data_IF_675135417248
#
_entry.id   IF_675135417248
#
_cell.length_a   1.000
_cell.length_b   1.000
_cell.length_c   1.000
_cell.angle_alpha   90.00
_cell.angle_beta   90.00
_cell.angle_gamma   90.00
#
_symmetry.space_group_name_H-M   'P 1'
#
loop_
_entity.id
_entity.type
_entity.pdbx_description
1 polymer ?
#
# COMPACT_ATOMS: atom_id res chain seq x y z
N UNK A 1 -42.62 -9.31 -11.88
CA UNK A 1 -42.60 -8.60 -11.45
C UNK A 1 -41.07 -8.54 -10.75
N UNK A 2 -40.12 -9.21 -11.38
CA UNK A 2 -39.09 -10.00 -11.09
C UNK A 2 -37.45 -9.59 -11.58
N UNK A 3 -37.58 -7.71 -12.49
CA UNK A 3 -36.29 -7.26 -13.02
C UNK A 3 -35.81 -6.33 -12.02
N UNK A 4 -36.72 -5.73 -11.42
CA UNK A 4 -36.26 -5.22 -10.22
C UNK A 4 -34.62 -5.75 -9.35
N UNK A 5 -35.43 -6.91 -8.62
CA UNK A 5 -34.61 -7.49 -7.66
C UNK A 5 -33.26 -7.96 -8.58
N UNK A 6 -33.58 -8.37 -9.52
CA UNK A 6 -32.07 -9.19 -10.45
C UNK A 6 -31.25 -7.77 -10.74
N UNK A 7 -31.57 -6.46 -10.72
CA UNK A 7 -30.44 -4.96 -11.24
C UNK A 7 -30.12 -4.85 -9.98
N UNK A 8 -30.99 -5.00 -8.66
CA UNK A 8 -30.37 -4.64 -7.39
C UNK A 8 -29.60 -5.84 -6.64
N UNK A 9 -29.60 -6.73 -6.88
CA UNK A 9 -28.54 -8.10 -6.94
C UNK A 9 -27.43 -7.87 -7.47
N UNK A 10 -27.20 -7.72 -8.61
CA UNK A 10 -26.17 -7.70 -9.23
C UNK A 10 -25.20 -6.37 -8.95
N UNK A 11 -25.88 -5.19 -8.62
CA UNK A 11 -25.40 -4.04 -8.51
C UNK A 11 -24.83 -3.93 -6.91
N UNK A 12 -24.98 -4.84 -5.97
CA UNK A 12 -24.65 -5.04 -4.31
C UNK A 12 -23.26 -6.06 -4.67
N UNK A 13 -23.70 -7.24 -5.88
CA UNK A 13 -22.56 -8.17 -5.96
C UNK A 13 -21.36 -7.34 -6.53
N UNK A 14 -21.57 -6.91 -7.42
CA UNK A 14 -20.19 -5.74 -8.69
C UNK A 14 -19.67 -4.63 -7.74
N UNK A 15 -20.84 -4.14 -6.35
CA UNK A 15 -19.98 -3.25 -5.45
C UNK A 15 -18.97 -3.68 -4.33
N UNK A 16 -19.70 -4.58 -3.58
CA UNK A 16 -18.85 -6.18 -2.74
C UNK A 16 -17.69 -6.06 -3.28
N UNK A 17 -17.26 -6.82 -4.56
CA UNK A 17 -16.74 -6.94 -5.60
C UNK A 17 -15.69 -6.05 -5.88
N UNK A 18 -16.03 -4.75 -5.89
CA UNK A 18 -14.99 -3.53 -5.82
C UNK A 18 -14.60 -3.22 -4.60
N UNK A 19 -15.27 -3.55 -3.53
CA UNK A 19 -14.38 -2.90 -2.00
C UNK A 19 -13.73 -4.47 -2.00
N UNK A 20 -13.64 -5.64 -2.01
CA UNK A 20 -12.10 -6.73 -2.58
C UNK A 20 -11.15 -6.29 -2.94
N UNK A 21 -11.00 -5.54 -4.34
CA UNK A 21 -9.91 -5.03 -4.97
C UNK A 21 -9.31 -4.06 -4.34
N UNK A 22 -9.95 -3.29 -3.33
CA UNK A 22 -9.49 -2.13 -2.90
C UNK A 22 -8.64 -2.46 -1.36
N UNK A 23 -9.21 -3.32 -0.96
CA UNK A 23 -8.83 -3.73 1.07
C UNK A 23 -7.40 -4.58 1.08
N UNK A 24 -6.98 -5.08 -0.34
CA UNK A 24 -6.12 -6.08 -0.03
C UNK A 24 -4.49 -5.69 -0.72
N UNK A 25 -4.68 -4.35 -0.49
CA UNK A 25 -2.80 -4.17 -0.14
C UNK A 25 -2.31 -4.25 1.17
N UNK A 26 -2.16 -5.51 1.77
CA UNK A 26 -1.43 -5.98 3.05
C UNK A 26 0.08 -5.34 2.39
N UNK A 27 1.09 -5.17 3.31
CA UNK A 27 2.54 -4.89 3.04
C UNK A 27 2.98 -6.27 2.50
N UNK A 28 2.69 -6.31 1.33
CA UNK A 28 3.65 -7.17 0.64
C UNK A 28 5.23 -6.91 0.41
N UNK A 29 6.05 -8.10 -0.11
CA UNK A 29 7.33 -7.84 -0.04
C UNK A 29 7.31 -6.70 -1.00
N UNK A 30 8.22 -5.26 -0.04
CA UNK A 30 8.81 -4.20 -0.68
C UNK A 30 8.87 -4.63 -2.07
N UNK A 31 9.28 -3.35 -3.02
CA UNK A 31 9.84 -3.58 -4.44
C UNK A 31 10.98 -2.09 -4.42
N UNK A 32 11.83 -2.19 -5.74
CA UNK A 32 12.67 -1.82 -5.90
C UNK A 32 12.78 -0.66 -6.72
N UNK A 33 12.70 0.50 -6.67
CA UNK A 33 12.88 1.44 -7.47
C UNK A 33 14.54 2.04 -7.79
N UNK A 34 14.74 2.19 -8.79
CA UNK A 34 15.52 2.67 -10.01
C UNK A 34 16.24 4.51 -9.80
N UNK A 35 17.13 4.37 -9.12
CA UNK A 35 17.27 5.98 -8.78
C UNK A 35 18.56 6.70 -10.28
N UNK A 36 19.54 5.80 -10.13
CA UNK A 36 20.48 6.16 -11.25
C UNK A 36 20.62 4.86 -12.11
N UNK A 37 21.29 4.72 -13.00
CA UNK A 37 21.72 3.58 -13.78
C UNK A 37 22.36 2.56 -12.95
N UNK A 38 23.47 2.72 -11.95
CA UNK A 38 23.66 2.07 -11.31
C UNK A 38 23.48 1.94 -9.86
N UNK A 39 22.18 2.73 -8.84
CA UNK A 39 21.77 2.46 -7.80
C UNK A 39 20.25 1.72 -8.20
N UNK A 40 19.64 1.03 -7.42
CA UNK A 40 18.08 0.77 -6.80
C UNK A 40 18.25 0.84 -5.42
N UNK A 41 17.08 1.33 -5.04
CA UNK A 41 16.49 1.31 -3.51
C UNK A 41 15.34 0.52 -3.20
N UNK A 42 15.35 -0.62 -2.22
CA UNK A 42 14.55 -1.09 -2.15
C UNK A 42 13.42 0.01 -1.05
N UNK A 43 12.32 -0.51 -0.86
CA UNK A 43 11.12 0.38 -0.70
C UNK A 43 9.99 -0.24 0.24
N UNK A 44 9.19 -0.05 1.19
CA UNK A 44 7.82 -0.45 1.39
C UNK A 44 7.17 0.65 0.84
N UNK A 45 5.85 0.05 0.81
CA UNK A 45 4.82 1.82 1.33
C UNK A 45 3.58 0.67 1.28
N UNK A 46 2.68 1.76 2.40
CA UNK A 46 1.52 0.80 1.98
C UNK A 46 0.32 2.42 2.68
N UNK A 47 -0.74 2.09 2.06
CA UNK A 47 -2.09 2.62 2.05
C UNK A 47 -2.48 3.38 0.73
N UNK A 48 -2.63 4.97 1.23
CA UNK A 48 -3.05 6.05 0.15
C UNK A 48 -3.49 7.46 0.46
N UNK A 49 -2.95 8.23 -0.22
CA UNK A 49 -3.31 9.83 0.25
C UNK A 49 -2.25 10.29 0.08
N UNK A 50 -2.18 11.19 1.44
CA UNK A 50 -0.73 11.99 1.24
C UNK A 50 0.49 11.28 1.72
N UNK A 51 1.66 11.51 0.81
CA UNK A 51 3.41 10.73 1.35
C UNK A 51 3.64 11.10 2.27
N UNK A 52 3.93 10.13 3.02
CA UNK A 52 4.98 9.90 4.72
C UNK A 52 5.96 9.30 4.42
N UNK A 53 7.57 9.84 4.40
CA UNK A 53 8.48 9.08 4.13
C UNK A 53 9.20 9.03 5.19
N UNK A 54 9.19 7.48 5.96
CA UNK A 54 10.45 7.18 6.95
C UNK A 54 11.63 6.76 6.47
N UNK A 55 12.60 7.77 7.03
CA UNK A 55 13.83 7.96 6.91
C UNK A 55 14.64 7.16 7.74
N UNK A 56 15.51 5.84 8.18
CA UNK A 56 16.30 5.14 8.95
C UNK A 56 17.26 5.73 9.13
N UNK A 57 17.84 5.24 10.44
CA UNK A 57 19.33 6.54 11.20
C UNK A 57 20.06 5.47 10.96
N UNK A 58 21.52 5.74 11.75
CA UNK A 58 22.77 5.14 11.13
C UNK A 58 21.98 3.48 11.70
N UNK A 59 22.81 2.11 11.08
CA UNK A 59 22.02 0.92 11.02
C UNK A 59 21.08 0.63 10.80
N UNK A 60 20.22 1.24 10.21
CA UNK A 60 19.01 0.98 10.26
C UNK A 60 18.21 1.02 9.06
N UNK A 61 17.44 0.10 8.84
CA UNK A 61 16.04 -0.31 7.86
C UNK A 61 14.89 0.09 7.39
N UNK A 62 14.21 -0.38 6.48
CA UNK A 62 12.83 -0.02 6.24
C UNK A 62 12.10 -1.20 7.31
N UNK A 63 12.44 -1.99 7.51
CA UNK A 63 11.97 -3.23 8.70
C UNK A 63 11.40 -2.15 10.08
N UNK A 64 13.02 -1.37 10.65
CA UNK A 64 12.27 -0.40 11.99
C UNK A 64 10.75 -0.21 11.53
N UNK A 65 10.08 0.30 10.17
CA UNK A 65 8.92 1.00 10.23
C UNK A 65 8.10 0.08 10.29
N UNK A 66 7.69 -0.72 10.19
CA UNK A 66 6.82 -2.26 10.36
C UNK A 66 5.36 -1.13 11.29
N UNK A 67 5.56 -1.04 12.44
CA UNK A 67 4.52 -0.60 12.74
C UNK A 67 3.98 0.95 12.78
N UNK A 68 4.60 1.73 11.77
CA UNK A 68 4.12 3.28 11.68
C UNK A 68 3.75 2.63 10.58
N UNK A 69 4.03 1.77 9.45
CA UNK A 69 2.87 1.54 7.97
C UNK A 69 2.17 1.58 8.30
N UNK A 70 2.08 0.19 9.47
CA UNK A 70 0.43 -0.50 9.62
C UNK A 70 -0.45 0.96 10.38
N UNK A 71 0.04 1.88 10.99
CA UNK A 71 -0.68 2.97 11.67
C UNK A 71 -1.04 4.02 10.56
N UNK A 72 0.02 4.48 10.15
CA UNK A 72 -0.65 5.65 8.78
C UNK A 72 -0.52 5.19 7.48
N UNK A 73 -0.99 4.25 7.24
CA UNK A 73 -1.66 3.96 5.79
C UNK A 73 -2.65 3.62 5.90
N UNK A 74 -3.88 3.69 6.83
CA UNK A 74 -4.87 4.20 7.28
C UNK A 74 -5.48 5.42 6.44
N UNK A 75 -4.36 6.34 6.48
CA UNK A 75 -4.81 7.45 6.36
C UNK A 75 -3.58 8.52 4.96
N UNK A 76 -2.57 7.69 4.94
CA UNK A 76 -1.79 8.18 4.18
C UNK A 76 -1.32 7.36 3.38
N UNK A 77 -0.26 7.26 2.36
CA UNK A 77 0.64 6.99 1.93
C UNK A 77 1.78 6.63 2.31
N UNK A 78 2.03 5.97 3.20
CA UNK A 78 2.95 5.71 4.30
C UNK A 78 4.17 5.06 3.37
N UNK A 79 5.68 5.33 3.31
CA UNK A 79 7.10 4.72 2.70
C UNK A 79 8.01 4.46 3.48
N UNK A 80 8.36 3.72 3.81
CA UNK A 80 10.18 3.63 3.96
C UNK A 80 10.82 2.72 3.13
N UNK A 81 12.14 3.13 3.19
CA UNK A 81 13.41 2.32 2.21
C UNK A 81 14.79 1.74 2.73
N UNK A 82 15.30 1.78 2.37
CA UNK A 82 16.46 1.32 2.48
C UNK A 82 17.69 2.52 1.83
N UNK A 83 18.00 2.72 2.62
CA UNK A 83 19.40 4.41 2.24
C UNK A 83 20.52 3.95 1.45
N UNK A 84 20.46 1.85 1.31
CA UNK A 84 22.11 1.43 1.18
C UNK A 84 21.54 0.81 0.47
N UNK A 85 22.24 0.56 -0.72
CA UNK A 85 22.34 -0.81 -1.86
C UNK A 85 22.43 -1.95 -1.45
#
# INVERSE_FOLDING_TARGET
MNGSAIVCRVFVVMAMLATLVTFGRGVLAGDFVRVSPDLEIYFEEAGSGPPIVFIPGWTGTSESFQQQLSHFSKRYRAVSYDPRS
#
